data_IF_606688756280
#
_entry.id   IF_606688756280
#
_cell.length_a   1.000
_cell.length_b   1.000
_cell.length_c   1.000
_cell.angle_alpha   90.00
_cell.angle_beta   90.00
_cell.angle_gamma   90.00
#
_symmetry.space_group_name_H-M   'P 1'
#
loop_
_entity.id
_entity.type
_entity.pdbx_description
1 polymer ?
#
# COMPACT_ATOMS: atom_id res chain seq x y z
N UNK A 1 -0.63 10.78 -3.94
CA UNK A 1 -1.21 10.75 -3.83
C UNK A 1 -1.91 11.41 -2.10
N UNK A 2 -2.32 12.54 -1.32
CA UNK A 2 -1.96 12.70 -0.25
C UNK A 2 -2.93 11.55 0.21
N UNK A 3 -2.31 10.99 2.47
CA UNK A 3 -2.92 10.20 2.85
C UNK A 3 -4.29 10.09 3.21
N UNK A 4 -5.15 11.30 3.36
CA UNK A 4 -6.56 11.02 3.53
C UNK A 4 -7.24 10.59 2.33
N UNK A 5 -6.81 11.35 0.87
CA UNK A 5 -7.67 10.73 0.03
C UNK A 5 -7.65 9.06 -0.69
N UNK A 6 -6.36 9.06 -0.32
CA UNK A 6 -6.01 7.38 -0.50
C UNK A 6 -6.94 6.54 0.27
N UNK A 7 -7.04 7.00 1.57
CA UNK A 7 -7.71 5.83 2.63
C UNK A 7 -9.02 6.26 2.35
N UNK A 8 -9.68 7.52 1.78
CA UNK A 8 -10.88 7.58 1.62
C UNK A 8 -11.53 6.54 0.31
N UNK A 9 -10.36 7.06 -0.75
CA UNK A 9 -11.10 5.89 -1.98
C UNK A 9 -10.96 4.99 -1.74
N UNK A 10 -9.97 3.95 -1.12
CA UNK A 10 -9.72 2.67 -0.33
C UNK A 10 -10.87 2.31 0.39
N UNK A 11 -11.25 3.51 1.23
CA UNK A 11 -12.86 2.74 1.65
C UNK A 11 -14.09 2.49 1.15
N UNK A 12 -14.05 3.65 -0.29
CA UNK A 12 -15.24 3.49 -0.97
C UNK A 12 -14.54 2.04 -1.99
N UNK A 13 -13.46 1.91 -2.38
CA UNK A 13 -13.39 0.44 -3.24
C UNK A 13 -13.21 -0.80 -2.60
N UNK A 14 -13.12 -0.70 -1.58
CA UNK A 14 -13.66 -1.95 -0.81
C UNK A 14 -14.70 -2.21 -0.21
N UNK A 15 -15.97 -1.17 -0.24
CA UNK A 15 -17.08 -1.00 0.17
C UNK A 15 -17.81 -1.44 -1.20
N UNK A 16 -17.54 -0.69 -2.37
CA UNK A 16 -17.95 -1.25 -4.11
C UNK A 16 -17.70 -2.82 -4.27
N UNK A 17 -16.32 -3.14 -3.79
CA UNK A 17 -15.98 -5.00 -3.96
C UNK A 17 -17.17 -6.07 -3.01
N UNK A 18 -17.36 -5.40 -1.65
CA UNK A 18 -18.30 -5.80 -1.62
C UNK A 18 -19.66 -6.02 -1.86
N UNK A 19 -20.03 -5.13 -2.64
CA UNK A 19 -21.08 -4.56 -3.37
C UNK A 19 -21.45 -5.15 -4.58
N UNK A 20 -20.52 -5.50 -5.44
CA UNK A 20 -20.03 -6.21 -6.73
C UNK A 20 -20.39 -7.94 -6.18
N UNK A 21 -19.45 -8.22 -5.38
CA UNK A 21 -19.81 -10.02 -4.83
C UNK A 21 -21.22 -10.02 -4.90
N UNK A 22 -22.17 -9.40 -5.12
CA UNK A 22 -23.49 -9.64 -5.41
C UNK A 22 -23.99 -10.20 -6.63
N UNK A 23 -24.31 -11.58 -6.94
CA UNK A 23 -24.39 -13.17 -8.02
C UNK A 23 -25.30 -12.15 -8.91
N UNK A 24 -26.04 -11.11 -9.10
CA UNK A 24 -26.85 -10.56 -10.03
C UNK A 24 -26.75 -9.97 -11.35
N UNK A 25 -25.27 -9.45 -10.71
CA UNK A 25 -24.31 -8.68 -12.39
C UNK A 25 -22.86 -9.41 -12.07
N UNK A 26 -22.59 -10.55 -12.98
CA UNK A 26 -20.94 -11.02 -13.29
C UNK A 26 -21.30 -10.64 -14.76
N UNK A 27 -20.40 -9.78 -15.31
CA UNK A 27 -20.44 -8.97 -16.67
C UNK A 27 -19.12 -8.33 -16.67
N UNK A 28 -18.25 -8.45 -17.10
CA UNK A 28 -16.94 -7.69 -17.24
C UNK A 28 -17.43 -6.12 -18.52
N UNK A 29 -17.14 -5.27 -17.79
CA UNK A 29 -17.18 -3.76 -18.40
C UNK A 29 -16.72 -3.82 -19.48
N UNK A 30 -17.54 -3.49 -21.00
CA UNK A 30 -16.25 -3.33 -22.08
C UNK A 30 -15.24 -2.62 -22.61
N UNK A 31 -14.91 -1.67 -21.54
CA UNK A 31 -14.19 -1.05 -21.18
C UNK A 31 -12.83 -1.84 -21.24
N UNK A 32 -12.65 -2.75 -20.25
CA UNK A 32 -11.53 -3.83 -19.97
C UNK A 32 -11.00 -4.19 -21.16
N UNK A 33 -11.65 -4.59 -22.71
CA UNK A 33 -11.48 -4.97 -23.91
C UNK A 33 -10.57 -4.23 -24.48
N UNK A 34 -10.39 -3.29 -24.20
CA UNK A 34 -9.30 -2.34 -24.62
C UNK A 34 -8.36 -1.94 -24.18
N UNK A 35 -8.89 -1.55 -22.67
CA UNK A 35 -7.28 -1.07 -21.68
C UNK A 35 -6.64 -1.71 -21.29
N UNK A 36 -6.38 -3.18 -20.76
CA UNK A 36 -5.26 -4.02 -20.81
C UNK A 36 -5.04 -4.74 -21.86
N UNK A 37 -3.43 -4.67 -21.48
CA UNK A 37 -2.80 -5.55 -22.03
C UNK A 37 -3.37 -7.39 -21.95
N UNK A 38 -2.48 -7.75 -22.99
CA UNK A 38 -3.05 -9.23 -22.63
C UNK A 38 -1.81 -9.88 -21.64
N UNK A 39 -0.40 -9.33 -21.06
CA UNK A 39 0.51 -9.47 -20.37
C UNK A 39 -0.45 -9.65 -18.89
N UNK A 40 -0.95 -7.94 -18.67
CA UNK A 40 -1.52 -7.63 -17.40
C UNK A 40 -2.81 -8.17 -17.43
N UNK A 41 -3.28 -9.41 -18.26
CA UNK A 41 -4.52 -10.00 -17.88
C UNK A 41 -4.00 -10.97 -17.60
N UNK A 42 -2.69 -11.41 -17.96
CA UNK A 42 -1.98 -13.08 -17.29
C UNK A 42 -1.60 -12.38 -16.07
N UNK A 43 -1.23 -11.63 -15.26
CA UNK A 43 -0.59 -11.16 -13.82
C UNK A 43 -2.16 -11.19 -13.32
N UNK A 44 -3.24 -10.85 -14.17
CA UNK A 44 -4.20 -10.84 -13.31
C UNK A 44 -5.10 -12.34 -13.01
N UNK A 45 -5.00 -13.43 -14.04
CA UNK A 45 -5.41 -14.72 -14.20
C UNK A 45 -4.41 -15.53 -13.24
N UNK A 46 -3.17 -15.29 -13.47
CA UNK A 46 -1.98 -15.87 -12.59
C UNK A 46 -2.28 -15.57 -10.93
N UNK A 47 -2.85 -15.23 -10.25
CA UNK A 47 -2.93 -14.59 -9.12
C UNK A 47 -4.47 -15.03 -8.32
N UNK A 48 -5.06 -15.54 -9.91
CA UNK A 48 -6.97 -15.83 -9.19
C UNK A 48 -6.11 -17.32 -8.72
N UNK A 49 -5.76 -18.15 -9.29
CA UNK A 49 -5.48 -19.56 -9.47
C UNK A 49 -4.07 -20.16 -8.77
N UNK A 50 -4.03 -21.24 -8.01
CA UNK A 50 -2.70 -21.93 -7.97
C UNK A 50 -2.22 -22.84 -9.15
N UNK A 51 -0.84 -23.15 -9.04
CA UNK A 51 0.31 -23.44 -9.89
C UNK A 51 -0.08 -24.76 -10.78
N UNK A 52 -1.21 -25.54 -10.22
CA UNK A 52 -1.79 -26.67 -10.31
C UNK A 52 -2.97 -26.26 -11.77
N UNK A 53 -3.48 -25.56 -11.52
CA UNK A 53 -4.64 -24.84 -12.26
C UNK A 53 -4.26 -24.11 -12.98
N UNK A 54 -3.28 -23.04 -13.01
CA UNK A 54 -2.80 -22.60 -14.40
C UNK A 54 -1.98 -23.37 -15.00
N UNK A 55 -1.18 -24.21 -14.87
CA UNK A 55 -0.54 -25.33 -15.71
C UNK A 55 -1.89 -26.18 -16.61
N UNK A 56 -2.85 -26.52 -16.17
CA UNK A 56 -4.44 -27.19 -17.22
C UNK A 56 -5.04 -25.91 -17.84
N UNK A 57 -4.68 -24.39 -17.23
CA UNK A 57 -5.62 -23.77 -18.08
C UNK A 57 -4.80 -23.01 -19.03
N UNK A 58 -3.40 -22.91 -19.21
CA UNK A 58 -2.54 -22.35 -20.34
C UNK A 58 -2.72 -20.74 -20.48
N UNK A 59 -2.71 -19.81 -19.52
CA UNK A 59 -3.12 -18.81 -19.66
C UNK A 59 -1.98 -17.82 -20.75
N UNK A 60 -0.43 -18.44 -20.63
CA UNK A 60 0.31 -17.83 -21.68
C UNK A 60 -0.57 -17.66 -23.38
N UNK A 61 -1.05 -19.23 -23.36
CA UNK A 61 -1.50 -19.69 -24.71
C UNK A 61 -2.82 -19.15 -24.88
N UNK A 62 -3.65 -18.46 -24.20
CA UNK A 62 -4.75 -17.45 -24.35
C UNK A 62 -4.80 -16.19 -25.11
N UNK A 63 -5.83 -16.00 -25.87
CA UNK A 63 -6.75 -14.48 -26.09
C UNK A 63 -6.54 -13.74 -25.44
N UNK A 64 -6.48 -12.48 -25.12
CA UNK A 64 -7.43 -11.64 -24.66
C UNK A 64 -8.80 -11.58 -24.29
N UNK A 65 -9.47 -12.07 -24.96
CA UNK A 65 -10.60 -12.11 -24.78
C UNK A 65 -11.18 -13.67 -24.11
N UNK A 66 -10.18 -14.96 -23.99
CA UNK A 66 -10.32 -15.49 -22.94
C UNK A 66 -9.61 -15.63 -21.64
N UNK A 67 -8.69 -15.39 -21.99
CA UNK A 67 -8.36 -13.85 -20.26
C UNK A 67 -9.38 -13.54 -19.77
N UNK A 68 -9.92 -12.37 -20.38
CA UNK A 68 -11.33 -11.74 -19.95
C UNK A 68 -12.41 -12.95 -19.90
N UNK A 69 -12.63 -13.70 -20.15
CA UNK A 69 -13.74 -14.76 -19.96
C UNK A 69 -13.37 -15.27 -18.66
N UNK A 70 -12.24 -15.43 -18.50
CA UNK A 70 -11.00 -16.37 -17.58
C UNK A 70 -11.77 -15.58 -15.81
N UNK A 71 -11.41 -14.34 -16.15
CA UNK A 71 -11.45 -13.64 -14.98
C UNK A 71 -12.92 -13.23 -14.81
N UNK A 72 -13.64 -13.47 -15.63
CA UNK A 72 -15.01 -13.10 -15.75
C UNK A 72 -16.05 -12.17 -14.92
N UNK A 73 -14.96 -11.38 -13.97
CA UNK A 73 -15.87 -10.31 -13.15
C UNK A 73 -15.43 -9.11 -13.10
N UNK A 74 -15.89 -8.00 -13.02
CA UNK A 74 -15.01 -6.44 -12.42
C UNK A 74 -14.93 -6.41 -10.89
N UNK A 75 -15.57 -7.24 -10.15
CA UNK A 75 -15.14 -7.18 -8.89
C UNK A 75 -13.55 -8.10 -8.71
N UNK A 76 -13.32 -8.80 -9.69
CA UNK A 76 -11.97 -10.01 -9.43
C UNK A 76 -11.24 -8.59 -9.31
N UNK A 77 -11.12 -8.09 -10.82
CA UNK A 77 -10.09 -7.10 -11.16
C UNK A 77 -10.08 -6.18 -9.73
N UNK A 78 -11.06 -5.31 -9.62
CA UNK A 78 -10.94 -4.37 -8.54
C UNK A 78 -10.40 -4.77 -7.11
N UNK A 79 -11.15 -6.67 -6.96
CA UNK A 79 -10.13 -7.23 -5.88
C UNK A 79 -8.46 -6.86 -6.57
N UNK A 80 -7.68 -7.75 -7.30
CA UNK A 80 -6.44 -7.91 -8.10
C UNK A 80 -5.78 -6.36 -7.55
N UNK A 81 -6.21 -5.10 -7.55
CA UNK A 81 -5.67 -4.28 -7.61
C UNK A 81 -5.84 -3.24 -6.30
N UNK A 82 -6.79 -3.69 -5.33
CA UNK A 82 -6.84 -3.65 -4.02
C UNK A 82 -5.73 -4.04 -3.12
N UNK A 83 -5.47 -5.30 -3.67
CA UNK A 83 -4.90 -6.59 -3.14
C UNK A 83 -3.43 -6.15 -3.43
N UNK A 84 -2.92 -5.60 -4.46
CA UNK A 84 -2.07 -5.32 -5.15
C UNK A 84 -1.45 -3.52 -4.64
N UNK A 85 -2.63 -2.94 -4.62
CA UNK A 85 -2.08 -1.59 -4.14
C UNK A 85 -2.15 -1.99 -2.16
N UNK A 86 -1.85 -2.81 -1.57
CA UNK A 86 -2.11 -3.18 -0.15
C UNK A 86 -0.62 -3.43 0.09
N UNK A 87 -0.44 -4.18 -0.84
CA UNK A 87 0.96 -5.20 -0.85
C UNK A 87 2.08 -4.06 -1.33
N UNK A 88 1.84 -3.34 -2.22
CA UNK A 88 2.75 -1.83 -2.75
C UNK A 88 3.22 -1.76 -0.51
N UNK A 89 1.94 -0.78 -0.40
CA UNK A 89 1.93 -0.03 1.01
C UNK A 89 2.69 -0.75 1.46
N UNK A 90 3.00 -2.31 2.55
CA UNK A 90 3.38 -3.31 2.61
C UNK A 90 4.60 -3.59 2.50
N UNK A 91 5.17 -4.02 0.93
CA UNK A 91 6.25 -4.59 0.58
C UNK A 91 7.13 -3.25 0.86
N UNK A 92 6.89 -1.50 0.84
CA UNK A 92 7.86 -1.07 0.69
C UNK A 92 8.47 -0.70 2.59
N UNK A 93 7.36 -1.08 3.47
CA UNK A 93 7.75 -1.45 4.45
C UNK A 93 8.85 -1.99 4.99
N UNK A 94 8.63 -3.21 4.31
CA UNK A 94 9.74 -4.80 4.38
C UNK A 94 11.21 -3.91 4.22
N UNK A 95 12.08 -4.61 4.80
CA UNK A 95 13.68 -4.05 4.00
C UNK A 95 14.28 -4.95 3.72
N UNK A 96 14.12 -5.30 2.03
CA UNK A 96 14.35 -6.14 1.76
C UNK A 96 15.51 -6.07 0.32
N UNK A 97 16.13 -7.00 0.06
CA UNK A 97 17.64 -6.53 -1.04
C UNK A 97 16.80 -6.24 -2.34
N UNK A 98 15.59 -7.07 -2.90
CA UNK A 98 15.05 -6.54 -3.98
C UNK A 98 14.54 -5.36 -3.95
N UNK A 99 13.43 -4.80 -2.63
CA UNK A 99 12.95 -3.20 -2.61
C UNK A 99 13.94 -2.73 -2.15
N UNK A 100 15.06 -2.73 -1.99
CA UNK A 100 16.38 -1.54 -1.85
C UNK A 100 16.98 -1.79 -3.61
N UNK A 101 17.09 -2.22 -4.32
CA UNK A 101 17.92 -2.36 -5.21
C UNK A 101 16.26 -1.75 -6.32
N UNK A 102 15.28 -1.86 -6.69
CA UNK A 102 14.48 -1.43 -6.97
C UNK A 102 14.31 0.28 -6.67
N UNK A 103 14.24 0.44 -5.68
CA UNK A 103 14.54 2.02 -4.82
C UNK A 103 15.41 2.65 -5.95
N UNK A 104 16.61 2.09 -6.02
CA UNK A 104 17.88 2.68 -6.42
C UNK A 104 17.61 3.20 -7.66
N UNK A 105 17.09 1.76 -8.29
CA UNK A 105 17.45 1.68 -9.65
C UNK A 105 15.77 2.71 -10.23
N UNK A 106 15.29 2.98 -9.68
CA UNK A 106 13.76 4.12 -9.92
C UNK A 106 14.62 5.53 -9.63
N UNK A 107 15.85 5.41 -8.78
CA UNK A 107 15.97 6.97 -8.43
C UNK A 107 17.12 7.43 -9.07
N UNK A 108 17.98 5.57 -9.93
CA UNK A 108 18.70 6.04 -10.79
C UNK A 108 20.40 6.01 -10.43
N UNK A 109 20.49 5.63 -9.19
CA UNK A 109 21.65 5.32 -8.12
C UNK A 109 21.97 4.12 -7.99
N UNK A 110 22.37 3.07 -8.77
CA UNK A 110 22.86 1.83 -8.76
C UNK A 110 24.30 2.11 -8.55
N UNK A 111 24.77 3.25 -8.15
CA UNK A 111 25.98 3.55 -7.49
C UNK A 111 26.22 3.95 -6.31
N UNK A 112 25.29 3.95 -5.46
CA UNK A 112 25.28 4.36 -4.27
C UNK A 112 25.09 2.85 -3.06
N UNK A 113 26.37 2.96 -1.82
CA UNK A 113 26.83 2.55 -1.36
C UNK A 113 25.76 0.81 -1.03
N UNK A 114 24.35 1.55 0.10
CA UNK A 114 23.85 0.54 -0.32
C UNK A 114 23.09 -0.61 -1.21
N UNK A 115 23.69 -0.34 -2.20
CA UNK A 115 23.71 -1.44 -3.42
C UNK A 115 24.10 -2.61 -3.31
N UNK A 116 25.61 -2.03 -2.61
CA UNK A 116 26.32 -3.32 -2.34
C UNK A 116 26.13 -3.92 -0.79
N UNK A 117 26.18 -2.87 -0.13
CA UNK A 117 26.10 -3.32 1.22
C UNK A 117 24.81 -3.85 2.10
N UNK A 118 25.17 -5.41 1.93
CA UNK A 118 24.03 -6.51 2.49
C UNK A 118 23.24 -5.92 3.85
N UNK A 119 21.87 -6.49 3.79
CA UNK A 119 20.99 -5.89 4.73
C UNK A 119 20.97 -5.61 6.53
N UNK A 120 22.03 -7.14 6.48
CA UNK A 120 22.17 -7.86 7.97
C UNK A 120 23.25 -6.75 8.78
N UNK A 121 24.09 -5.98 7.58
CA UNK A 121 25.71 -5.33 7.69
C UNK A 121 24.85 -3.93 8.14
N UNK A 122 23.58 -3.63 7.91
CA UNK A 122 22.93 -2.12 8.01
C UNK A 122 23.09 -1.77 9.43
N UNK A 123 23.62 -0.32 9.74
CA UNK A 123 23.45 0.35 11.43
C UNK A 123 22.39 1.07 10.88
N UNK A 124 22.20 1.71 12.22
CA UNK A 124 21.24 3.05 12.26
C UNK A 124 21.13 4.17 11.23
N UNK A 125 22.27 4.69 11.07
CA UNK A 125 22.72 5.62 9.53
C UNK A 125 22.29 4.74 8.25
N UNK A 126 22.70 3.82 7.98
CA UNK A 126 22.22 3.18 6.80
C UNK A 126 20.44 3.06 6.15
N UNK A 127 20.24 2.91 7.70
CA UNK A 127 18.35 2.54 7.89
C UNK A 127 17.96 4.19 7.68
N UNK A 128 18.72 5.08 8.42
CA UNK A 128 18.23 6.22 7.92
C UNK A 128 18.31 6.95 6.61
N UNK A 129 19.23 6.94 5.95
CA UNK A 129 19.57 6.76 4.49
C UNK A 129 18.33 6.25 3.62
N UNK A 130 18.31 4.79 3.65
CA UNK A 130 17.21 4.32 3.39
C UNK A 130 15.80 4.88 2.86
N UNK A 131 15.71 4.70 4.15
CA UNK A 131 14.15 5.63 4.15
C UNK A 131 14.11 7.14 3.98
N UNK A 132 15.12 7.69 3.81
CA UNK A 132 14.95 9.25 3.06
C UNK A 132 15.21 8.90 1.56
N UNK A 133 15.60 7.64 0.65
CA UNK A 133 15.19 7.42 -0.58
C UNK A 133 13.97 7.15 -0.43
N UNK A 134 13.55 6.12 0.43
CA UNK A 134 12.16 5.62 -0.32
C UNK A 134 11.41 7.06 -0.24
N UNK A 135 11.35 7.67 0.93
CA UNK A 135 10.67 9.01 0.65
C UNK A 135 10.60 9.67 -0.55
N UNK A 136 12.44 9.91 -1.44
CA UNK A 136 12.33 10.65 -2.50
C UNK A 136 11.49 9.94 -4.07
N UNK A 137 12.20 8.64 -3.18
CA UNK A 137 10.99 7.44 -4.80
C UNK A 137 9.86 7.17 -4.24
N UNK A 138 9.09 8.49 -3.76
CA UNK A 138 7.64 8.68 -3.03
C UNK A 138 6.78 7.36 -2.79
N UNK A 139 7.48 6.49 -2.49
CA UNK A 139 7.52 4.70 -1.82
C UNK A 139 6.77 4.94 -0.46
N UNK A 140 7.41 5.69 0.53
CA UNK A 140 6.63 5.95 1.89
C UNK A 140 6.27 7.24 1.57
N UNK A 141 6.21 8.30 2.95
CA UNK A 141 5.70 9.39 3.14
C UNK A 141 6.28 9.64 4.37
N UNK A 142 6.20 11.04 5.16
CA UNK A 142 6.54 11.18 6.40
C UNK A 142 4.70 11.51 7.10
N UNK A 143 4.05 11.36 7.88
CA UNK A 143 2.74 11.16 7.95
C UNK A 143 2.61 11.70 9.59
N UNK A 144 1.54 12.13 10.18
CA UNK A 144 1.35 11.90 11.54
C UNK A 144 0.55 11.33 12.47
N UNK A 145 0.71 10.54 13.21
CA UNK A 145 -0.45 10.22 13.99
C UNK A 145 -0.64 10.75 15.27
N UNK A 146 -1.94 10.50 16.00
CA UNK A 146 -2.34 11.08 17.40
C UNK A 146 -1.85 9.51 18.19
N UNK A 147 -1.04 9.82 18.91
CA UNK A 147 -1.16 8.23 19.73
C UNK A 147 -1.34 8.93 21.56
N UNK A 148 -1.71 7.73 22.34
CA UNK A 148 -1.18 7.51 23.88
C UNK A 148 -0.10 8.72 24.10
N UNK A 149 -0.05 9.05 25.39
CA UNK A 149 1.09 9.83 25.86
C UNK A 149 2.18 9.24 26.04
N UNK A 150 1.80 7.61 26.26
CA UNK A 150 2.73 6.58 26.88
C UNK A 150 3.62 6.07 25.28
N UNK A 151 2.82 5.91 24.38
CA UNK A 151 4.08 5.98 23.12
C UNK A 151 4.76 6.91 22.87
N UNK A 152 6.25 6.00 22.75
CA UNK A 152 7.64 7.29 22.22
C UNK A 152 7.86 6.78 21.10
N UNK A 153 8.59 7.55 20.23
CA UNK A 153 9.00 7.18 18.91
C UNK A 153 9.80 5.81 19.08
N UNK A 154 10.19 5.22 20.15
CA UNK A 154 11.21 3.91 20.06
C UNK A 154 10.26 2.77 20.09
N UNK A 155 9.18 3.04 20.59
CA UNK A 155 8.20 1.71 20.71
C UNK A 155 7.22 1.81 20.00
N UNK A 156 6.99 2.81 19.14
CA UNK A 156 6.46 3.22 17.92
C UNK A 156 5.85 2.05 17.16
N UNK A 157 6.77 1.57 16.58
CA UNK A 157 6.94 0.23 15.53
C UNK A 157 6.38 -0.96 16.45
N UNK A 158 6.35 -1.53 17.68
CA UNK A 158 5.93 -2.53 18.39
C UNK A 158 4.31 -2.15 18.61
N UNK A 159 3.51 -0.94 18.32
CA UNK A 159 2.34 -0.74 19.02
C UNK A 159 1.56 -1.79 17.86
N UNK A 160 0.72 -2.54 19.08
CA UNK A 160 -0.26 -3.57 17.98
C UNK A 160 -1.25 -2.72 17.28
N UNK A 161 -2.07 -1.23 17.74
CA UNK A 161 -2.83 -0.83 17.63
C UNK A 161 -2.46 0.79 17.19
N UNK A 162 -2.20 0.75 15.92
CA UNK A 162 -1.53 2.20 15.69
C UNK A 162 -2.75 3.45 15.45
N UNK A 163 -2.95 4.06 15.03
CA UNK A 163 -3.99 4.89 14.99
C UNK A 163 -4.61 5.31 13.55
N UNK A 164 -5.80 5.22 14.51
CA UNK A 164 -7.02 5.17 12.50
C UNK A 164 -6.87 6.02 11.84
N UNK A 165 -6.47 6.83 11.95
CA UNK A 165 -6.15 8.01 11.14
C UNK A 165 -4.73 8.75 11.20
N UNK A 166 -4.00 9.04 9.88
CA UNK A 166 -3.15 9.73 9.35
C UNK A 166 -3.21 10.86 9.04
N UNK A 167 -2.31 11.93 9.50
CA UNK A 167 -2.39 13.44 9.06
C UNK A 167 -1.62 13.99 8.31
N UNK A 168 -1.59 14.52 7.18
CA UNK A 168 -0.36 14.71 5.86
C UNK A 168 0.78 15.81 6.69
N UNK A 169 -0.02 16.64 7.70
CA UNK A 169 0.97 17.26 8.83
C UNK A 169 0.83 17.80 10.09
N UNK A 170 1.90 18.21 10.26
CA UNK A 170 1.71 18.25 12.11
C UNK A 170 0.95 19.29 12.64
N UNK A 171 0.33 20.17 11.43
CA UNK A 171 -0.76 21.42 12.04
C UNK A 171 -2.41 20.80 11.83
N UNK A 172 -2.73 19.87 10.46
CA UNK A 172 -3.78 19.06 10.67
C UNK A 172 -3.83 17.99 12.07
N UNK A 173 -2.82 17.86 12.07
CA UNK A 173 -2.77 16.48 13.95
C UNK A 173 -3.29 17.05 14.83
N UNK A 174 -2.55 18.27 15.21
CA UNK A 174 -2.90 19.14 15.62
C UNK A 174 -3.97 20.17 16.09
N UNK A 175 -5.13 20.26 14.63
CA UNK A 175 -6.26 20.72 14.56
C UNK A 175 -6.93 19.64 15.22
N UNK A 176 -6.75 18.44 14.36
CA UNK A 176 -7.83 17.11 15.29
C UNK A 176 -7.58 16.90 16.62
N UNK A 177 -6.41 16.80 17.04
CA UNK A 177 -5.92 16.42 18.69
C UNK A 177 -7.20 17.52 19.52
N UNK A 178 -7.23 18.71 18.85
CA UNK A 178 -7.70 19.72 20.05
C UNK A 178 -9.12 19.57 19.70
N UNK A 179 -9.75 19.07 18.12
CA UNK A 179 -11.18 18.54 18.64
C UNK A 179 -11.72 17.68 19.23
N UNK A 180 -10.76 16.68 19.01
CA UNK A 180 -10.58 15.31 20.15
C UNK A 180 -11.01 15.93 21.72
N UNK A 181 -9.95 17.15 22.17
CA UNK A 181 -9.95 17.08 23.32
C UNK A 181 -11.08 18.45 23.73
N UNK A 182 -11.52 18.80 22.97
CA UNK A 182 -12.75 20.05 23.44
C UNK A 182 -14.06 19.23 22.98
N UNK A 183 -14.07 18.08 22.21
CA UNK A 183 -15.66 16.89 22.42
C UNK A 183 -15.44 16.36 23.63
N UNK A 184 -14.43 16.55 24.93
CA UNK A 184 -14.19 15.70 25.97
C UNK A 184 -14.00 14.34 25.82
N UNK A 185 -13.45 13.86 24.97
CA UNK A 185 -13.08 12.22 24.76
C UNK A 185 -11.84 11.96 25.42
N UNK A 186 -10.57 13.21 25.24
CA UNK A 186 -9.55 12.99 26.06
C UNK A 186 -8.78 14.05 26.65
N UNK A 187 -7.91 14.57 27.18
CA UNK A 187 -6.92 15.10 27.79
C UNK A 187 -5.97 15.53 27.61
N UNK A 188 -5.84 16.88 27.16
CA UNK A 188 -4.41 17.75 26.74
C UNK A 188 -3.36 16.42 27.39
N UNK A 189 -3.07 16.45 28.09
CA UNK A 189 -1.61 15.58 28.62
C UNK A 189 -2.09 14.13 28.17
N UNK A 190 -3.25 13.44 27.41
CA UNK A 190 -3.26 12.13 27.43
C UNK A 190 -2.44 11.71 26.20
N UNK A 191 -2.63 12.58 24.94
CA UNK A 191 -2.44 12.71 23.68
C UNK A 191 -0.91 13.53 23.25
N UNK A 192 -0.09 12.67 22.15
CA UNK A 192 0.85 13.34 21.50
C UNK A 192 0.89 12.73 20.23
N UNK A 193 1.40 13.84 19.01
CA UNK A 193 1.57 13.76 18.09
C UNK A 193 3.03 13.60 17.54
N UNK A 194 3.30 11.89 16.99
CA UNK A 194 4.74 11.64 16.40
C UNK A 194 4.52 11.41 14.78
N UNK A 195 6.14 11.74 14.33
CA UNK A 195 5.56 11.19 13.03
C UNK A 195 6.00 10.19 12.65
N UNK A 196 5.54 9.10 11.66
CA UNK A 196 5.36 8.19 11.70
C UNK A 196 5.54 7.89 9.54
N UNK A 197 6.75 6.94 8.80
CA UNK A 197 6.22 6.58 8.09
C UNK A 197 5.21 5.46 7.27
N UNK A 198 4.31 5.95 6.83
CA UNK A 198 3.50 5.68 5.63
C UNK A 198 3.86 4.70 4.79
N UNK A 199 3.31 3.75 3.92
CA UNK A 199 3.57 3.45 2.72
C UNK A 199 2.73 4.60 1.80
N UNK A 200 2.54 5.00 0.61
CA UNK A 200 1.76 5.20 -0.27
C UNK A 200 1.31 4.72 -1.49
#
# INVERSE_FOLDING_TARGET
MNITTAVVLRHFLLKLRTQLDDPTVTSIDPFFQTFFTKGELEDIVHTLYDSHTLNELDPDGMSKEELLDTIADDAIILGYFIDRWEDERYAYIALTEKGVKDILTQLELQTHYLWYKPIPDWDAYDLGNYRELQVKAGKVAWVYGIYDASITEENMESVTAPPIRFYDSQELAASATHELVQSGQFHDSELHILPVLAGQ
#
